data_IF_530592229142
#
_entry.id   IF_530592229142
#
_cell.length_a   1.000
_cell.length_b   1.000
_cell.length_c   1.000
_cell.angle_alpha   90.00
_cell.angle_beta   90.00
_cell.angle_gamma   90.00
#
_symmetry.space_group_name_H-M   'P 1'
#
loop_
_entity.id
_entity.type
_entity.pdbx_description
1 polymer ?
#
# COMPACT_ATOMS: atom_id res chain seq x y z
N UNK A 1 21.84 56.79 35.18
CA UNK A 1 20.95 56.72 33.90
C UNK A 1 21.77 55.69 33.00
N UNK A 2 22.63 55.95 32.54
CA UNK A 2 23.85 54.80 31.75
C UNK A 2 23.91 53.58 32.04
N UNK A 3 23.68 53.53 33.23
CA UNK A 3 23.76 51.80 32.98
C UNK A 3 22.40 51.05 33.27
N UNK A 4 21.36 51.77 32.76
CA UNK A 4 20.20 51.38 33.01
C UNK A 4 19.03 50.88 31.52
N UNK A 5 20.48 51.93 30.81
CA UNK A 5 20.24 52.19 29.68
C UNK A 5 20.92 51.06 28.91
N UNK A 6 22.20 50.44 29.18
CA UNK A 6 22.40 49.44 29.18
C UNK A 6 22.09 48.12 28.92
N UNK A 7 21.30 48.07 30.41
CA UNK A 7 20.28 46.76 30.73
C UNK A 7 19.28 46.17 29.91
N UNK A 8 18.23 47.57 29.69
CA UNK A 8 17.51 47.79 28.66
C UNK A 8 17.43 47.02 27.21
N UNK A 9 18.92 47.82 26.95
CA UNK A 9 19.25 47.23 25.45
C UNK A 9 19.68 45.93 25.38
N UNK A 10 20.34 45.24 26.41
CA UNK A 10 20.50 43.98 26.31
C UNK A 10 19.32 43.26 26.73
N UNK A 11 18.40 43.13 27.13
CA UNK A 11 17.07 42.88 27.10
C UNK A 11 16.38 42.48 25.80
N UNK A 12 16.54 43.50 25.14
CA UNK A 12 15.45 43.53 23.81
C UNK A 12 16.51 42.78 22.96
N UNK A 13 17.82 41.75 22.72
CA UNK A 13 18.34 41.40 22.52
C UNK A 13 17.89 39.85 22.50
N UNK A 14 17.44 39.35 23.20
CA UNK A 14 16.41 38.10 23.86
C UNK A 14 15.49 37.71 23.25
N UNK A 15 15.05 38.94 23.17
CA UNK A 15 13.17 38.45 22.66
C UNK A 15 13.17 38.20 20.98
N UNK A 16 14.34 38.00 20.05
CA UNK A 16 14.82 37.73 18.48
C UNK A 16 14.71 36.82 18.28
N UNK A 17 15.45 35.79 19.44
CA UNK A 17 15.72 34.18 18.95
C UNK A 17 14.38 32.89 18.94
N UNK A 18 12.95 33.33 18.46
CA UNK A 18 12.07 32.42 18.23
C UNK A 18 11.72 32.83 16.64
N UNK A 19 12.76 31.92 15.56
CA UNK A 19 12.97 31.95 14.67
C UNK A 19 11.62 30.31 14.71
N UNK A 20 10.27 31.11 14.32
CA UNK A 20 9.61 30.03 14.04
C UNK A 20 10.25 29.58 13.02
N UNK A 21 10.88 28.34 12.69
CA UNK A 21 10.74 27.06 11.92
C UNK A 21 9.77 26.53 11.52
N UNK A 22 8.94 26.78 10.71
CA UNK A 22 7.41 26.45 10.22
C UNK A 22 8.01 25.09 9.70
N UNK A 23 8.15 24.29 10.66
CA UNK A 23 8.44 22.72 9.84
C UNK A 23 7.17 22.22 9.52
N UNK A 24 6.87 22.59 7.75
CA UNK A 24 5.97 21.52 7.06
C UNK A 24 6.28 20.09 7.58
N UNK A 25 5.09 19.18 7.99
CA UNK A 25 5.03 18.46 8.09
C UNK A 25 4.84 17.65 6.22
N UNK A 26 5.52 16.76 6.07
CA UNK A 26 4.91 15.85 4.99
C UNK A 26 3.75 15.29 5.00
N UNK A 27 2.49 15.55 3.98
CA UNK A 27 1.36 14.69 3.58
C UNK A 27 1.91 13.18 3.91
N UNK A 28 1.91 12.35 4.66
CA UNK A 28 2.06 11.28 4.86
C UNK A 28 0.80 10.40 4.44
N UNK A 29 0.54 9.75 3.35
CA UNK A 29 -0.65 8.76 2.49
C UNK A 29 0.16 7.59 3.23
N UNK A 30 -1.56 6.65 3.51
CA UNK A 30 -1.64 5.04 3.14
C UNK A 30 -2.38 4.04 2.80
N UNK A 31 -2.06 4.04 1.76
CA UNK A 31 -2.66 3.36 0.20
C UNK A 31 -2.77 2.24 -0.08
N UNK A 32 -3.77 1.38 -0.11
CA UNK A 32 -3.50 0.28 -1.48
C UNK A 32 -2.98 0.90 -2.50
N UNK A 33 -1.33 0.58 -3.20
CA UNK A 33 -1.24 1.38 -3.94
C UNK A 33 -0.44 0.14 -5.13
N UNK A 34 0.14 0.72 -6.41
CA UNK A 34 0.90 -0.38 -7.05
C UNK A 34 2.09 0.08 -6.69
N UNK A 35 3.08 -1.34 -6.40
CA UNK A 35 4.63 -0.54 -6.68
C UNK A 35 4.91 -1.50 -7.75
N UNK A 36 5.74 -0.67 -8.59
CA UNK A 36 6.45 -1.55 -10.10
C UNK A 36 7.80 -1.44 -10.00
N UNK A 37 8.25 -2.15 -10.47
CA UNK A 37 9.77 -2.88 -10.11
C UNK A 37 10.43 -2.76 -11.81
N UNK A 38 11.76 -2.20 -11.65
CA UNK A 38 12.23 -2.03 -12.78
C UNK A 38 13.04 -3.31 -13.50
N UNK A 39 13.77 -3.60 -14.76
CA UNK A 39 14.53 -4.48 -15.07
C UNK A 39 15.33 -5.15 -13.97
N UNK A 40 15.94 -4.77 -13.18
CA UNK A 40 16.88 -5.41 -11.58
C UNK A 40 15.99 -6.00 -11.05
N UNK A 41 14.92 -5.81 -10.83
CA UNK A 41 13.78 -5.97 -9.69
C UNK A 41 13.83 -5.40 -8.63
N UNK A 42 13.78 -4.49 -8.54
CA UNK A 42 14.01 -3.48 -7.74
C UNK A 42 12.86 -2.20 -7.62
N UNK A 43 12.10 -2.24 -7.07
CA UNK A 43 10.81 -1.12 -6.81
C UNK A 43 11.08 0.42 -7.18
N UNK A 44 10.39 0.83 -8.02
CA UNK A 44 10.93 2.31 -8.49
C UNK A 44 9.64 3.16 -8.72
N UNK A 45 8.82 2.59 -8.85
CA UNK A 45 7.48 3.58 -9.09
C UNK A 45 6.37 2.71 -8.34
N UNK A 46 5.25 4.08 -7.68
CA UNK A 46 4.06 3.98 -6.69
C UNK A 46 3.09 4.27 -7.78
N UNK A 47 2.55 3.44 -8.52
CA UNK A 47 1.48 3.88 -9.11
C UNK A 47 -0.17 3.58 -8.36
N UNK A 48 -0.94 4.74 -8.72
CA UNK A 48 -2.60 4.86 -7.67
C UNK A 48 -3.09 4.24 -8.61
N UNK A 49 -4.35 3.79 -7.98
CA UNK A 49 -5.77 3.66 -8.34
C UNK A 49 -6.54 4.41 -9.61
N UNK A 50 -6.32 6.02 -9.74
CA UNK A 50 -6.28 7.07 -10.64
C UNK A 50 -4.96 6.53 -11.89
N UNK A 51 -3.45 6.03 -11.54
CA UNK A 51 -3.21 5.37 -12.66
C UNK A 51 -1.92 6.88 -12.68
N UNK A 52 -1.43 7.71 -11.56
CA UNK A 52 -0.58 8.46 -11.25
C UNK A 52 0.59 7.97 -11.28
N UNK A 53 1.50 7.62 -11.86
CA UNK A 53 2.72 7.15 -11.23
C UNK A 53 3.77 8.34 -10.88
N UNK A 54 4.38 7.78 -9.31
CA UNK A 54 5.50 8.44 -8.44
C UNK A 54 6.56 7.48 -8.38
N UNK A 55 7.65 8.36 -9.04
CA UNK A 55 8.83 7.73 -8.74
C UNK A 55 9.59 8.08 -7.29
N UNK A 56 9.66 6.36 -7.00
CA UNK A 56 10.59 6.50 -5.50
C UNK A 56 11.91 7.31 -5.20
N UNK A 57 11.85 7.75 -4.49
CA UNK A 57 13.22 8.59 -4.28
C UNK A 57 14.39 7.15 -3.36
N UNK A 58 15.50 7.39 -3.91
CA UNK A 58 16.37 5.91 -3.91
C UNK A 58 16.38 5.63 -2.30
N UNK A 59 15.78 4.36 -2.03
CA UNK A 59 16.03 3.70 -0.82
C UNK A 59 16.46 2.26 -0.79
N UNK A 60 17.37 1.92 0.66
CA UNK A 60 17.51 0.22 0.33
C UNK A 60 16.16 -0.59 1.01
N UNK A 61 16.20 -1.80 0.49
CA UNK A 61 15.27 -2.53 0.66
C UNK A 61 13.59 -2.75 -0.06
N UNK A 62 14.33 -2.55 -1.33
CA UNK A 62 13.35 -2.45 -2.63
C UNK A 62 13.51 -3.41 -3.77
N UNK A 63 14.59 -4.24 -3.23
CA UNK A 63 15.34 -4.86 -4.03
C UNK A 63 15.03 -6.11 -3.82
N UNK A 64 15.18 -7.28 -5.07
CA UNK A 64 15.04 -8.75 -4.65
C UNK A 64 13.18 -9.53 -5.14
N UNK A 65 12.63 -8.54 -5.71
CA UNK A 65 11.15 -8.94 -6.56
C UNK A 65 11.62 -9.45 -7.69
N UNK A 66 10.77 -10.01 -8.33
CA UNK A 66 10.36 -10.18 -10.08
C UNK A 66 11.12 -8.96 -10.69
N UNK A 67 11.91 -9.05 -11.52
CA UNK A 67 11.71 -8.05 -12.93
C UNK A 67 10.45 -7.47 -13.77
N UNK A 68 10.51 -6.31 -14.10
CA UNK A 68 9.41 -5.73 -15.00
C UNK A 68 8.19 -5.92 -14.27
N UNK A 69 7.67 -5.90 -13.10
CA UNK A 69 6.78 -6.58 -12.11
C UNK A 69 5.93 -5.84 -11.37
N UNK A 70 4.75 -5.85 -11.61
CA UNK A 70 3.92 -4.85 -10.78
C UNK A 70 2.96 -5.75 -9.61
N UNK A 71 3.17 -5.20 -8.80
CA UNK A 71 2.75 -5.63 -7.28
C UNK A 71 1.92 -4.86 -6.15
N UNK A 72 0.27 -5.56 -6.19
CA UNK A 72 -0.30 -4.35 -4.91
C UNK A 72 0.71 -4.11 -3.71
N UNK A 73 0.39 -3.55 -3.04
CA UNK A 73 0.91 -3.27 -1.79
C UNK A 73 0.11 -3.03 -1.12
N UNK A 74 -0.16 -2.17 0.03
CA UNK A 74 0.07 -1.43 1.30
C UNK A 74 1.17 -0.74 1.65
N UNK A 75 0.70 0.94 1.04
CA UNK A 75 2.17 1.80 1.26
C UNK A 75 1.62 2.88 1.89
N UNK A 76 2.92 3.55 3.19
CA UNK A 76 3.31 4.85 3.50
C UNK A 76 3.90 5.59 2.93
N UNK A 77 3.41 6.49 2.44
CA UNK A 77 4.14 7.49 1.30
C UNK A 77 3.97 8.97 1.66
N UNK A 78 4.77 10.21 1.04
CA UNK A 78 4.39 11.46 0.52
C UNK A 78 4.90 11.80 -0.61
N UNK A 79 4.16 12.08 -1.46
CA UNK A 79 3.99 13.02 -2.36
C UNK A 79 4.77 14.22 -2.51
N UNK A 80 6.05 14.69 -2.94
CA UNK A 80 6.68 15.88 -3.53
C UNK A 80 6.17 16.72 -4.15
N UNK A 81 5.38 17.49 -4.01
CA UNK A 81 4.42 17.82 -5.45
C UNK A 81 5.27 19.68 -5.05
N UNK A 82 6.16 19.94 -5.60
CA UNK A 82 6.82 20.74 -6.17
C UNK A 82 6.50 21.57 -8.01
N UNK A 83 6.16 21.34 -8.93
CA UNK A 83 5.98 21.55 -9.99
C UNK A 83 4.78 20.87 -10.87
N UNK A 84 4.27 21.48 -11.60
CA UNK A 84 3.04 20.52 -12.72
C UNK A 84 4.20 19.95 -13.61
N UNK A 85 5.40 20.61 -13.83
CA UNK A 85 6.48 20.02 -15.09
C UNK A 85 7.34 19.04 -14.52
N UNK A 86 7.75 18.88 -12.85
CA UNK A 86 8.59 18.06 -13.07
C UNK A 86 7.92 16.47 -13.00
N UNK A 87 8.50 15.34 -12.95
CA UNK A 87 8.41 14.12 -12.93
C UNK A 87 8.16 13.85 -11.50
N UNK A 88 6.95 13.64 -11.06
CA UNK A 88 6.45 13.18 -9.88
C UNK A 88 7.42 12.49 -9.00
N UNK A 89 7.48 12.95 -7.80
CA UNK A 89 8.64 11.90 -7.13
C UNK A 89 7.50 11.80 -5.16
N UNK A 90 7.90 10.98 -4.94
CA UNK A 90 7.37 10.63 -3.62
C UNK A 90 8.29 9.64 -3.25
N UNK A 91 8.40 9.88 -1.56
CA UNK A 91 9.13 9.62 -0.30
C UNK A 91 8.29 8.22 0.59
N UNK A 92 9.23 7.00 0.03
CA UNK A 92 8.77 6.05 0.57
C UNK A 92 8.78 5.34 1.85
N UNK A 93 8.08 5.30 3.08
CA UNK A 93 8.02 5.28 4.27
C UNK A 93 8.62 3.72 4.31
N UNK A 94 6.76 2.96 4.31
CA UNK A 94 7.11 1.61 4.51
C UNK A 94 6.18 1.16 3.14
N UNK A 95 6.17 -0.08 2.84
CA UNK A 95 5.58 -0.69 2.26
C UNK A 95 5.70 -2.60 2.26
N UNK A 96 4.34 -2.88 1.88
CA UNK A 96 4.22 -4.44 2.41
C UNK A 96 3.43 -4.88 0.81
N UNK A 97 3.44 -6.18 0.63
CA UNK A 97 3.24 -6.73 -0.67
C UNK A 97 1.82 -7.07 0.20
N UNK A 98 0.93 -7.34 -0.53
CA UNK A 98 -0.41 -7.48 -0.13
C UNK A 98 -0.96 -9.36 -1.19
N UNK A 99 -1.74 -10.08 -0.86
CA UNK A 99 -2.43 -11.26 -1.10
C UNK A 99 -2.89 -10.35 -2.45
N UNK A 100 -2.98 -10.73 -4.30
CA UNK A 100 -3.32 -9.98 -5.25
C UNK A 100 -4.10 -11.45 -5.74
N UNK A 101 -4.55 -12.53 -5.35
CA UNK A 101 -4.97 -14.00 -6.43
C UNK A 101 -6.05 -12.79 -7.57
N UNK A 102 -6.02 -13.55 -8.44
CA UNK A 102 -6.70 -13.43 -10.13
C UNK A 102 -7.79 -15.07 -9.82
N UNK A 103 -9.08 -14.54 -9.50
CA UNK A 103 -9.98 -15.10 -9.49
C UNK A 103 -9.89 -16.92 -10.79
N UNK A 104 -10.49 -17.77 -10.18
CA UNK A 104 -9.77 -19.13 -11.00
C UNK A 104 -11.18 -19.84 -11.24
N UNK A 105 -11.35 -20.57 -12.04
CA UNK A 105 -12.60 -21.13 -12.43
C UNK A 105 -12.84 -22.31 -11.34
N UNK A 106 -13.77 -22.96 -11.32
CA UNK A 106 -14.39 -23.82 -10.03
C UNK A 106 -13.89 -25.38 -10.26
N UNK A 107 -13.49 -25.50 -11.91
CA UNK A 107 -12.76 -26.86 -12.32
C UNK A 107 -11.21 -26.92 -12.12
N UNK A 108 -10.77 -25.43 -11.61
CA UNK A 108 -9.05 -25.56 -10.69
C UNK A 108 -9.10 -25.75 -9.71
N UNK A 109 -9.94 -26.19 -8.62
CA UNK A 109 -10.25 -27.02 -7.61
C UNK A 109 -10.66 -27.95 -7.36
N UNK A 110 -9.85 -29.12 -6.79
CA UNK A 110 -9.82 -30.37 -6.06
C UNK A 110 -11.18 -30.44 -5.02
N UNK A 111 -11.24 -29.75 -4.52
CA UNK A 111 -12.32 -29.58 -2.85
C UNK A 111 -12.19 -28.10 -2.91
N UNK A 112 -13.36 -27.76 -2.86
CA UNK A 112 -13.77 -25.77 -2.57
C UNK A 112 -14.12 -25.83 -0.56
N UNK A 113 -13.29 -25.48 0.58
CA UNK A 113 -13.73 -25.43 1.33
C UNK A 113 -13.57 -23.87 1.80
N UNK A 114 -14.68 -23.42 2.30
CA UNK A 114 -15.68 -22.33 3.03
C UNK A 114 -14.96 -22.35 3.91
N UNK A 115 -14.22 -21.29 4.76
CA UNK A 115 -14.13 -20.98 6.18
C UNK A 115 -15.09 -20.14 6.29
N UNK A 116 -15.43 -19.77 7.20
CA UNK A 116 -16.18 -18.01 7.46
C UNK A 116 -15.43 -17.14 7.93
N UNK A 117 -15.31 -15.97 7.06
CA UNK A 117 -14.46 -14.96 7.26
C UNK A 117 -15.41 -13.83 7.43
N UNK A 118 -14.78 -12.69 8.26
CA UNK A 118 -15.70 -11.24 8.43
C UNK A 118 -15.52 -10.51 7.06
N UNK A 119 -16.02 -9.93 6.30
CA UNK A 119 -15.23 -8.47 5.86
C UNK A 119 -15.48 -7.69 6.48
N UNK A 120 -14.27 -6.90 6.76
CA UNK A 120 -14.43 -5.58 7.60
C UNK A 120 -14.36 -4.43 6.61
N UNK A 121 -14.25 -4.32 5.18
CA UNK A 121 -14.60 -3.52 4.62
C UNK A 121 -14.10 -3.72 3.11
N UNK A 122 -14.80 -3.76 1.96
CA UNK A 122 -14.58 -4.03 0.32
C UNK A 122 -14.52 -2.62 -0.54
N UNK A 123 -13.82 -2.54 -0.97
CA UNK A 123 -14.06 -1.43 -2.66
C UNK A 123 -13.55 -1.48 -3.61
N UNK A 124 -13.98 -1.01 -4.61
CA UNK A 124 -12.83 -0.80 -6.16
C UNK A 124 -11.87 0.26 -5.96
N UNK A 125 -10.83 -0.03 -6.41
CA UNK A 125 -9.63 0.75 -6.26
C UNK A 125 -8.82 0.49 -7.69
N UNK A 126 -8.65 0.75 -8.64
CA UNK A 126 -8.41 0.86 -10.12
C UNK A 126 -9.02 -0.76 -10.54
N UNK A 127 -8.13 -1.35 -11.15
CA UNK A 127 -8.52 -3.14 -11.45
C UNK A 127 -8.64 -3.94 -10.40
N UNK A 128 -8.42 -3.67 -9.15
CA UNK A 128 -8.67 -4.29 -7.96
C UNK A 128 -9.97 -4.02 -7.49
N UNK A 129 -10.51 -5.14 -6.91
CA UNK A 129 -11.52 -5.75 -5.36
C UNK A 129 -10.56 -5.67 -4.29
N UNK A 130 -10.29 -4.26 -3.16
CA UNK A 130 -9.30 -4.71 -2.23
C UNK A 130 -10.33 -4.85 -1.44
N UNK A 131 -9.75 -5.86 -0.04
CA UNK A 131 -10.79 -6.02 0.58
C UNK A 131 -9.57 -6.56 2.17
N UNK A 132 -10.52 -5.59 2.94
CA UNK A 132 -9.62 -6.10 4.63
C UNK A 132 -10.79 -7.28 5.27
N UNK A 133 -10.12 -8.40 5.49
CA UNK A 133 -10.75 -9.59 6.32
C UNK A 133 -10.57 -9.70 7.63
N UNK A 134 -11.22 -9.91 8.12
CA UNK A 134 -11.03 -10.90 9.99
C UNK A 134 -11.08 -12.26 10.02
N UNK A 135 -10.07 -13.05 9.89
CA UNK A 135 -9.70 -14.19 10.13
C UNK A 135 -9.55 -14.13 11.75
N UNK A 136 -9.90 -15.74 11.95
CA UNK A 136 -10.02 -15.93 13.58
C UNK A 136 -8.13 -17.04 12.99
N UNK A 137 -7.44 -16.72 14.02
CA UNK A 137 -6.36 -16.65 13.91
C UNK A 137 -5.96 -18.15 14.82
N UNK A 138 -5.78 -19.11 14.18
CA UNK A 138 -5.08 -20.57 15.18
C UNK A 138 -3.42 -20.47 14.72
N UNK A 139 -2.51 -21.48 14.96
CA UNK A 139 -1.63 -21.82 14.52
C UNK A 139 -1.23 -22.09 13.33
N UNK A 140 -1.95 -22.40 11.90
CA UNK A 140 -2.12 -22.35 11.10
C UNK A 140 -2.30 -21.19 9.77
N UNK A 141 -1.44 -21.25 8.61
CA UNK A 141 -1.54 -20.31 7.60
C UNK A 141 -2.74 -20.36 7.28
N UNK A 142 -3.80 -19.13 6.65
CA UNK A 142 -4.43 -19.23 5.79
C UNK A 142 -4.29 -19.05 4.42
N UNK A 143 -4.77 -20.13 3.65
CA UNK A 143 -5.05 -19.49 2.57
C UNK A 143 -6.09 -18.64 1.61
N UNK A 144 -5.86 -18.25 0.91
CA UNK A 144 -6.68 -17.21 0.12
C UNK A 144 -6.98 -17.54 -1.25
N UNK A 145 -8.20 -17.54 -1.81
CA UNK A 145 -8.57 -17.87 -3.20
C UNK A 145 -9.97 -17.40 -3.70
N UNK A 146 -9.96 -16.89 -4.84
CA UNK A 146 -11.35 -16.53 -5.38
C UNK A 146 -11.68 -17.56 -6.26
N UNK A 147 -12.62 -18.02 -6.56
CA UNK A 147 -13.53 -18.85 -7.50
C UNK A 147 -14.45 -17.71 -8.33
N UNK A 148 -14.08 -18.08 -9.82
CA UNK A 148 -15.12 -17.49 -10.80
C UNK A 148 -16.03 -18.01 -11.01
N UNK A 149 -17.65 -17.86 -10.76
CA UNK A 149 -18.50 -18.65 -10.14
C UNK A 149 -19.31 -18.64 -11.54
N UNK A 150 -19.56 -17.51 -11.84
CA UNK A 150 -20.99 -17.00 -13.18
C UNK A 150 -20.16 -15.00 -13.60
N UNK A 151 -20.14 -14.95 -14.94
CA UNK A 151 -20.10 -13.80 -15.45
C UNK A 151 -21.21 -13.45 -16.30
N UNK A 152 -22.17 -12.42 -15.44
CA UNK A 152 -23.64 -11.92 -16.54
C UNK A 152 -22.97 -10.97 -17.42
N UNK A 153 -23.15 -10.64 -18.51
CA UNK A 153 -23.15 -9.58 -19.14
C UNK A 153 -25.11 -8.99 -19.35
N UNK A 154 -25.31 -7.67 -19.13
CA UNK A 154 -26.46 -8.06 -19.37
C UNK A 154 -26.38 -5.95 -19.29
N UNK A 155 -27.26 -5.66 -20.43
CA UNK A 155 -27.12 -4.56 -21.16
C UNK A 155 -25.87 -3.85 -21.41
N UNK A 156 -24.90 -4.03 -20.92
CA UNK A 156 -23.25 -3.35 -21.51
C UNK A 156 -22.92 -3.59 -19.69
N UNK A 157 -23.41 -3.88 -18.77
CA UNK A 157 -22.87 -4.68 -17.67
C UNK A 157 -22.48 -5.78 -17.13
N UNK A 158 -20.94 -6.11 -16.51
CA UNK A 158 -20.60 -7.06 -16.43
C UNK A 158 -20.56 -7.20 -14.98
N UNK A 159 -21.53 -8.31 -14.75
CA UNK A 159 -21.55 -9.13 -13.35
C UNK A 159 -20.66 -9.98 -12.87
N UNK A 160 -19.56 -10.01 -11.82
CA UNK A 160 -18.57 -11.11 -11.78
C UNK A 160 -19.27 -11.98 -10.41
N UNK A 161 -19.56 -12.79 -10.29
CA UNK A 161 -19.90 -13.52 -8.99
C UNK A 161 -18.50 -14.31 -8.86
N UNK A 162 -17.87 -13.94 -7.63
CA UNK A 162 -17.34 -14.91 -6.88
C UNK A 162 -17.25 -15.22 -5.69
N UNK A 163 -16.56 -16.12 -5.32
CA UNK A 163 -16.49 -17.08 -3.82
C UNK A 163 -15.26 -16.74 -3.75
N UNK A 164 -15.28 -16.26 -2.02
CA UNK A 164 -14.16 -16.30 -1.52
C UNK A 164 -14.28 -17.38 -0.90
N UNK A 165 -12.46 -18.51 -0.88
CA UNK A 165 -12.39 -19.60 -0.62
C UNK A 165 -10.98 -19.41 0.60
N UNK A 166 -11.33 -19.59 1.76
CA UNK A 166 -9.96 -19.93 2.50
C UNK A 166 -9.86 -21.30 2.91
N UNK A 167 -8.42 -21.78 2.89
CA UNK A 167 -7.96 -22.99 3.44
C UNK A 167 -6.97 -22.80 4.29
N UNK A 168 -7.01 -23.28 5.79
CA UNK A 168 -5.73 -23.99 6.13
C UNK A 168 -5.13 -25.23 6.18
N UNK A 169 -3.99 -24.22 5.67
CA UNK A 169 -2.67 -25.75 5.17
C UNK A 169 -2.22 -26.48 6.59
N UNK A 170 -3.06 -27.54 6.43
CA UNK A 170 -2.35 -28.44 7.91
C UNK A 170 -1.12 -28.36 7.30
N UNK A 171 -0.09 -28.44 7.83
CA UNK A 171 1.29 -28.98 7.82
C UNK A 171 1.56 -30.20 7.56
N UNK A 172 2.10 -30.18 6.07
CA UNK A 172 2.67 -31.56 6.02
C UNK A 172 3.92 -32.12 6.40
N UNK A 173 3.40 -32.55 7.29
CA UNK A 173 5.03 -33.41 8.15
C UNK A 173 5.81 -33.84 6.94
N UNK A 174 6.29 -33.93 6.13
CA UNK A 174 7.64 -35.11 5.68
C UNK A 174 7.97 -35.58 6.60
N UNK A 175 7.37 -36.58 6.47
CA UNK A 175 8.27 -38.04 6.82
C UNK A 175 9.38 -38.20 6.40
N UNK A 176 10.42 -38.47 6.77
CA UNK A 176 11.57 -39.07 6.45
C UNK A 176 11.46 -40.38 6.28
#
# INVERSE_FOLDING_TARGET
MRKVVILSFLASLLLGACGEDDYVYPNVLTDMIDLKTDHTGTGRYLITDEGTEWRIQSRTGLDGLAPDTTYRTVTMYAPLTDSEEAEKEAILYNTQLVISPVPLPESKFKEIKTDPVAIQSIWRGGNYLNLILQVKVKDQKHGYHFIENKLENKDGEQTLYSVSYTHLRAHETRGN
#
